data_IF_100525197953
#
_entry.id   IF_100525197953
#
_cell.length_a   1.000
_cell.length_b   1.000
_cell.length_c   1.000
_cell.angle_alpha   90.00
_cell.angle_beta   90.00
_cell.angle_gamma   90.00
#
_symmetry.space_group_name_H-M   'P 1'
#
loop_
_entity.id
_entity.type
_entity.pdbx_description
1 polymer ?
#
# COMPACT_ATOMS: atom_id res chain seq x y z
N UNK A 1 43.41 -17.67 -54.32
CA UNK A 1 42.55 -19.27 -53.29
C UNK A 1 42.82 -19.44 -52.27
N UNK A 2 42.05 -19.39 -50.79
CA UNK A 2 41.21 -20.02 -50.07
C UNK A 2 41.93 -21.17 -49.23
N UNK A 3 41.97 -21.22 -48.43
CA UNK A 3 41.15 -20.86 -47.21
C UNK A 3 41.12 -20.89 -45.65
N UNK A 4 39.99 -20.14 -44.47
CA UNK A 4 39.50 -21.55 -43.66
C UNK A 4 39.93 -22.37 -42.86
N UNK A 5 40.35 -22.39 -41.84
CA UNK A 5 40.44 -23.24 -40.54
C UNK A 5 39.87 -22.54 -39.39
N UNK A 6 39.11 -21.42 -38.82
CA UNK A 6 38.82 -21.24 -37.89
C UNK A 6 38.22 -22.81 -36.53
N UNK A 7 38.71 -23.18 -35.77
CA UNK A 7 38.11 -23.79 -35.07
C UNK A 7 38.88 -24.02 -33.69
N UNK A 8 38.28 -23.42 -32.39
CA UNK A 8 36.72 -24.14 -32.05
C UNK A 8 37.65 -24.58 -30.60
N UNK A 9 37.35 -23.45 -29.42
CA UNK A 9 38.11 -24.12 -27.95
C UNK A 9 37.54 -23.09 -26.99
N UNK A 10 36.05 -22.50 -26.95
CA UNK A 10 35.86 -22.15 -26.47
C UNK A 10 35.99 -22.22 -24.69
N UNK A 11 36.67 -22.17 -23.96
CA UNK A 11 36.10 -22.76 -22.49
C UNK A 11 35.28 -22.89 -21.99
N UNK A 12 35.35 -24.24 -21.31
CA UNK A 12 34.05 -24.32 -20.34
C UNK A 12 33.93 -23.21 -19.33
N UNK A 13 32.82 -22.50 -20.12
CA UNK A 13 32.22 -21.63 -19.26
C UNK A 13 32.03 -21.93 -17.42
N UNK A 14 32.76 -21.75 -16.38
CA UNK A 14 32.49 -21.93 -15.62
C UNK A 14 30.75 -20.89 -14.86
N UNK A 15 30.07 -22.04 -14.96
CA UNK A 15 28.68 -22.00 -15.11
C UNK A 15 29.16 -20.79 -13.08
N UNK A 16 28.97 -19.31 -13.14
CA UNK A 16 28.55 -18.70 -11.68
C UNK A 16 27.81 -19.56 -10.87
N UNK A 17 28.56 -19.98 -9.66
CA UNK A 17 27.33 -20.95 -8.90
C UNK A 17 25.84 -19.48 -8.41
N UNK A 18 25.02 -20.50 -8.46
CA UNK A 18 23.62 -19.85 -8.43
C UNK A 18 23.57 -19.44 -7.60
N UNK A 19 23.44 -17.65 -7.32
CA UNK A 19 23.19 -16.87 -6.43
C UNK A 19 21.97 -17.08 -5.53
N UNK A 20 21.86 -18.11 -4.84
CA UNK A 20 20.68 -18.44 -3.84
C UNK A 20 20.90 -18.39 -2.65
N UNK A 21 22.02 -17.28 -2.26
CA UNK A 21 22.23 -16.32 -1.03
C UNK A 21 22.36 -15.12 -1.00
N UNK A 22 21.18 -14.46 -1.86
CA UNK A 22 20.38 -13.10 -1.80
C UNK A 22 20.40 -13.09 0.01
N UNK A 23 20.92 -12.28 0.40
CA UNK A 23 20.62 -11.87 1.88
C UNK A 23 19.40 -10.77 1.66
N UNK A 24 17.99 -11.37 2.76
CA UNK A 24 17.05 -10.54 2.26
C UNK A 24 17.46 -9.15 2.31
N UNK A 25 17.14 -8.05 1.80
CA UNK A 25 17.15 -6.66 0.76
C UNK A 25 16.32 -6.57 2.25
N UNK A 26 16.63 -5.27 2.63
CA UNK A 26 15.80 -4.81 4.12
C UNK A 26 15.61 -3.70 3.33
N UNK A 27 14.49 -2.95 3.07
CA UNK A 27 13.73 -1.47 2.76
C UNK A 27 13.54 -0.60 3.76
N UNK A 28 14.33 0.90 3.66
CA UNK A 28 13.98 1.93 5.27
C UNK A 28 12.23 2.09 4.93
N UNK A 29 11.84 1.90 5.94
CA UNK A 29 10.54 2.60 5.97
C UNK A 29 10.54 3.22 7.71
N UNK A 30 8.72 3.33 8.06
CA UNK A 30 8.28 4.45 9.07
C UNK A 30 7.41 3.30 9.57
N UNK A 31 6.81 2.98 10.83
CA UNK A 31 5.47 2.96 11.27
C UNK A 31 5.43 4.35 12.60
N UNK A 32 4.25 3.75 12.95
CA UNK A 32 3.66 4.97 13.51
C UNK A 32 3.34 4.60 14.95
N UNK A 33 4.11 4.30 16.32
CA UNK A 33 3.43 4.04 17.35
C UNK A 33 2.87 5.15 18.13
N UNK A 34 1.93 5.18 18.90
CA UNK A 34 1.15 5.94 20.24
C UNK A 34 1.93 6.71 21.50
N UNK A 35 2.47 7.80 21.23
CA UNK A 35 3.08 8.29 22.60
C UNK A 35 2.67 9.57 23.19
N UNK A 36 1.47 9.27 24.53
CA UNK A 36 0.84 10.10 25.05
C UNK A 36 -0.57 10.26 23.94
N UNK A 37 -1.25 9.21 23.42
CA UNK A 37 -2.00 9.56 22.53
C UNK A 37 -2.03 10.15 21.29
N UNK A 38 -0.93 10.66 20.74
CA UNK A 38 -0.69 10.96 19.64
C UNK A 38 0.16 10.02 18.72
N UNK A 39 0.15 9.89 17.82
CA UNK A 39 1.08 9.28 16.69
C UNK A 39 2.94 10.07 16.68
N UNK A 40 3.58 8.75 16.86
CA UNK A 40 5.02 9.13 16.43
C UNK A 40 5.81 8.40 15.29
N UNK A 41 6.58 8.49 15.11
CA UNK A 41 7.19 7.91 13.49
C UNK A 41 8.38 7.65 14.46
N UNK A 42 8.49 6.14 14.38
CA UNK A 42 9.47 4.96 14.11
C UNK A 42 10.48 4.50 13.12
N UNK A 43 11.42 5.03 12.82
CA UNK A 43 12.16 4.76 11.81
C UNK A 43 12.37 3.30 11.70
N UNK A 44 12.11 2.52 10.74
CA UNK A 44 12.68 1.14 10.30
C UNK A 44 13.11 0.17 9.19
N UNK A 45 13.48 -1.03 9.49
CA UNK A 45 13.67 -1.34 8.13
C UNK A 45 12.87 -2.59 8.07
N UNK A 46 12.16 -2.65 6.35
CA UNK A 46 11.07 -3.66 6.23
C UNK A 46 11.79 -4.68 5.44
N UNK A 47 11.72 -6.13 5.39
CA UNK A 47 12.10 -7.29 5.11
C UNK A 47 10.68 -7.56 3.95
N UNK A 48 11.07 -8.74 4.22
CA UNK A 48 9.82 -10.00 2.86
C UNK A 48 8.66 -9.49 3.53
N UNK A 49 7.56 -9.55 2.81
CA UNK A 49 6.12 -9.81 2.61
C UNK A 49 5.48 -10.74 2.37
N UNK A 50 4.33 -11.41 3.75
CA UNK A 50 3.79 -12.67 2.87
C UNK A 50 2.13 -12.14 2.52
N UNK A 51 1.64 -10.79 2.62
CA UNK A 51 0.69 -10.73 2.14
C UNK A 51 -0.43 -9.91 3.70
N UNK A 52 0.33 -10.98 4.53
CA UNK A 52 -0.71 -10.83 6.24
C UNK A 52 0.21 -10.07 6.93
N UNK A 53 1.56 -10.25 6.87
CA UNK A 53 2.69 -9.90 7.38
C UNK A 53 4.07 -9.32 6.90
N UNK A 54 4.81 -8.26 7.67
CA UNK A 54 6.13 -8.07 6.72
C UNK A 54 7.10 -7.70 7.93
N UNK A 55 8.23 -8.70 8.15
CA UNK A 55 9.12 -8.64 8.61
C UNK A 55 9.76 -6.66 8.75
N UNK A 56 10.09 -6.47 9.86
CA UNK A 56 10.66 -5.64 10.91
C UNK A 56 11.45 -5.35 11.60
N UNK A 57 13.10 -4.79 11.09
CA UNK A 57 13.61 -4.41 12.04
C UNK A 57 13.83 -2.87 12.30
N UNK A 58 14.64 -2.64 13.75
CA UNK A 58 14.88 -1.68 13.81
C UNK A 58 14.99 -1.26 15.41
N UNK A 59 15.56 -0.11 16.14
CA UNK A 59 15.88 0.52 17.19
C UNK A 59 14.59 0.65 17.86
N UNK A 60 13.86 0.43 18.91
CA UNK A 60 12.61 0.47 19.58
C UNK A 60 11.59 -0.18 19.28
N UNK A 61 12.25 -1.44 19.07
CA UNK A 61 10.81 -2.25 18.65
C UNK A 61 11.01 -3.23 19.44
N UNK A 62 10.21 -3.22 20.41
CA UNK A 62 10.14 -4.33 21.75
C UNK A 62 8.72 -4.93 21.55
N UNK A 63 9.08 -6.00 22.06
CA UNK A 63 7.58 -7.18 21.86
C UNK A 63 6.88 -6.54 23.34
N UNK A 64 5.93 -6.09 22.76
CA UNK A 64 4.59 -5.80 23.10
C UNK A 64 4.02 -4.32 22.48
N UNK A 65 5.09 -3.43 21.91
CA UNK A 65 5.03 -2.17 21.38
C UNK A 65 3.27 -2.07 20.38
N UNK A 66 3.07 -1.28 20.60
CA UNK A 66 1.66 -1.01 20.09
C UNK A 66 1.95 -0.63 18.66
N UNK A 67 1.88 -0.60 17.10
CA UNK A 67 1.80 0.31 15.90
C UNK A 67 0.34 0.20 15.59
N UNK A 68 0.50 1.05 14.95
CA UNK A 68 -0.52 1.58 13.78
C UNK A 68 -0.97 0.97 12.34
N UNK A 69 -1.54 0.03 12.23
CA UNK A 69 -1.96 -0.63 11.17
C UNK A 69 -3.05 -0.33 10.06
N UNK A 70 -3.87 0.84 10.48
CA UNK A 70 -4.54 1.25 9.81
C UNK A 70 -5.36 2.39 10.41
N UNK A 71 -5.98 3.16 9.47
CA UNK A 71 -6.92 4.02 10.29
C UNK A 71 -8.56 3.92 9.57
N UNK A 72 -9.58 3.96 10.85
CA UNK A 72 -10.74 4.02 10.34
C UNK A 72 -11.25 5.49 9.85
N UNK A 73 -11.73 5.26 9.05
CA UNK A 73 -12.43 7.06 8.26
C UNK A 73 -13.68 6.94 8.88
N UNK A 74 -14.54 6.82 9.94
CA UNK A 74 -15.60 7.15 9.94
C UNK A 74 -15.81 8.46 9.26
N UNK A 75 -16.90 8.88 8.30
CA UNK A 75 -17.21 9.40 7.44
C UNK A 75 -18.43 9.71 8.08
N UNK A 76 -18.65 11.01 8.88
CA UNK A 76 -19.32 11.47 9.48
C UNK A 76 -20.37 12.39 8.13
N UNK A 77 -21.25 11.50 8.20
CA UNK A 77 -22.89 12.16 7.10
C UNK A 77 -22.63 13.36 7.11
N UNK A 78 -22.24 14.96 7.27
CA UNK A 78 -22.81 16.09 7.74
C UNK A 78 -24.16 15.91 6.75
N UNK A 79 -25.12 16.22 7.79
CA UNK A 79 -26.88 16.01 7.12
C UNK A 79 -26.76 16.14 5.54
N UNK A 80 -26.64 15.78 4.77
CA UNK A 80 -26.63 15.83 3.23
C UNK A 80 -28.34 16.44 2.77
N UNK A 81 -28.97 17.16 4.06
CA UNK A 81 -30.35 17.73 3.74
C UNK A 81 -29.99 18.69 2.49
N UNK A 82 -30.51 18.39 1.39
CA UNK A 82 -30.36 19.96 0.61
C UNK A 82 -30.85 21.09 1.22
N UNK A 83 -30.42 22.25 1.25
CA UNK A 83 -30.48 23.38 2.03
C UNK A 83 -32.25 23.70 1.16
N UNK A 84 -32.93 24.20 2.54
CA UNK A 84 -34.43 24.60 2.36
C UNK A 84 -34.32 25.54 1.09
N UNK A 85 -35.16 25.00 0.07
CA UNK A 85 -35.30 26.06 -1.23
C UNK A 85 -34.37 25.38 -2.66
N UNK A 86 -33.58 24.33 -2.15
CA UNK A 86 -33.49 23.86 -3.49
C UNK A 86 -34.11 22.84 -4.39
N UNK A 87 -35.28 22.99 -3.72
CA UNK A 87 -36.45 21.97 -4.49
C UNK A 87 -37.22 22.85 -5.05
N UNK A 88 -37.23 22.93 -6.31
CA UNK A 88 -37.69 23.75 -6.97
C UNK A 88 -39.51 23.98 -7.33
N UNK A 89 -40.42 25.00 -7.20
CA UNK A 89 -41.65 24.89 -7.85
C UNK A 89 -41.74 23.76 -9.17
N UNK A 90 -41.40 22.74 -9.14
CA UNK A 90 -41.63 22.18 -9.97
C UNK A 90 -42.27 20.51 -10.56
N UNK A 91 -42.41 19.77 -9.23
CA UNK A 91 -42.81 18.71 -9.22
C UNK A 91 -44.15 18.38 -8.84
N UNK A 92 -45.02 19.26 -9.47
CA UNK A 92 -46.39 19.02 -9.53
C UNK A 92 -46.20 17.77 -10.53
N UNK A 93 -46.88 16.63 -10.11
CA UNK A 93 -47.17 15.53 -11.30
C UNK A 93 -48.41 15.63 -11.78
N UNK A 94 -48.56 15.22 -13.04
CA UNK A 94 -49.52 15.33 -13.65
C UNK A 94 -50.89 14.80 -13.31
N UNK A 95 -51.83 15.49 -12.42
CA UNK A 95 -53.12 14.66 -11.92
C UNK A 95 -53.66 15.53 -11.58
N UNK A 96 -55.25 15.39 -12.02
CA UNK A 96 -56.35 15.36 -12.20
C UNK A 96 -56.85 16.88 -11.82
N UNK A 97 -57.61 17.47 -12.31
CA UNK A 97 -58.51 18.78 -12.19
C UNK A 97 -59.92 17.80 -11.50
N UNK A 98 -60.38 19.10 -10.32
CA UNK A 98 -61.89 18.71 -10.39
C UNK A 98 -61.95 18.68 -9.05
N UNK A 99 -63.36 19.51 -8.08
CA UNK A 99 -64.28 20.25 -8.46
C UNK A 99 -64.80 21.46 -7.90
N UNK A 100 -65.45 22.32 -8.17
CA UNK A 100 -66.36 23.06 -7.36
C UNK A 100 -67.11 22.34 -6.21
#
# INVERSE_FOLDING_TARGET
MAGRGLRGGQEPGSVAPDSLSSAPTFRPGVLFTLKDGKPTRLFVMTGITDGAFTEVRGDGLDVGTKVIVGMELSARATNLQPPPGMGGPGFRGPGGGGRR
#
